data_IF_114687755466
#
_entry.id   IF_114687755466
#
_cell.length_a   1.000
_cell.length_b   1.000
_cell.length_c   1.000
_cell.angle_alpha   90.00
_cell.angle_beta   90.00
_cell.angle_gamma   90.00
#
_symmetry.space_group_name_H-M   'P 1'
#
loop_
_entity.id
_entity.type
_entity.pdbx_description
1 polymer ?
#
# COMPACT_ATOMS: atom_id res chain seq x y z
N UNK A 1 -25.28 21.69 -5.76
CA UNK A 1 -24.38 20.67 -6.29
C UNK A 1 -24.14 19.70 -5.56
N UNK A 2 -24.15 18.75 -5.64
CA UNK A 2 -23.87 17.06 -4.19
C UNK A 2 -22.39 17.27 -4.95
N UNK A 3 -21.90 17.34 -3.49
CA UNK A 3 -20.50 17.49 -3.64
C UNK A 3 -20.39 15.76 -3.56
N UNK A 4 -19.57 14.99 -4.38
CA UNK A 4 -19.63 13.65 -4.11
C UNK A 4 -18.43 13.11 -3.39
N UNK A 5 -18.62 12.86 -2.60
CA UNK A 5 -17.46 12.42 -1.76
C UNK A 5 -16.92 10.63 -2.00
N UNK A 6 -15.39 10.54 -2.58
CA UNK A 6 -14.78 9.30 -2.82
C UNK A 6 -13.97 8.83 -1.91
N UNK A 7 -13.71 7.71 -1.02
CA UNK A 7 -12.37 6.92 -0.81
C UNK A 7 -11.93 6.89 -1.96
N UNK A 8 -9.97 6.86 -1.82
CA UNK A 8 -9.38 6.60 -2.96
C UNK A 8 -8.28 5.44 -2.61
N UNK A 9 -8.23 4.67 -2.99
CA UNK A 9 -7.38 3.39 -3.42
C UNK A 9 -6.82 3.33 -4.27
N UNK A 10 -5.29 3.47 -4.81
CA UNK A 10 -4.31 3.59 -5.52
C UNK A 10 -3.53 2.67 -5.29
N UNK A 11 -3.36 1.25 -6.33
CA UNK A 11 -2.36 0.83 -6.19
C UNK A 11 -1.65 1.02 -7.48
N UNK A 12 0.22 0.92 -6.89
CA UNK A 12 1.04 0.39 -8.23
C UNK A 12 2.07 0.03 -7.86
N UNK A 13 2.62 -0.52 -8.92
CA UNK A 13 3.66 -1.47 -8.90
C UNK A 13 4.88 -0.62 -8.46
N UNK A 14 5.56 -0.97 -7.63
CA UNK A 14 7.38 -0.60 -7.34
C UNK A 14 8.07 -1.09 -8.71
N UNK A 15 9.59 -0.32 -8.84
CA UNK A 15 10.44 -0.61 -9.51
C UNK A 15 11.35 -1.24 -8.73
N UNK A 16 11.74 -2.74 -9.07
CA UNK A 16 11.86 -3.13 -7.88
C UNK A 16 11.92 -3.30 -6.76
N UNK A 17 13.28 -3.29 -5.65
CA UNK A 17 12.84 -2.93 -4.03
C UNK A 17 11.89 -1.11 -3.86
N UNK A 18 11.62 -0.80 -4.84
CA UNK A 18 10.90 0.73 -4.83
C UNK A 18 12.04 1.78 -4.12
N UNK A 19 13.34 1.78 -3.59
CA UNK A 19 14.27 2.80 -3.15
C UNK A 19 14.02 4.24 -3.43
N UNK A 20 13.83 4.17 -4.86
CA UNK A 20 13.63 5.44 -5.55
C UNK A 20 12.18 6.03 -4.71
N UNK A 21 10.96 5.52 -4.68
CA UNK A 21 9.92 6.54 -3.60
C UNK A 21 10.53 6.39 -1.85
N UNK A 22 11.45 5.69 -1.42
CA UNK A 22 12.34 5.87 -0.09
C UNK A 22 11.81 7.21 0.56
N UNK A 23 12.59 8.05 -0.44
CA UNK A 23 12.85 9.47 0.46
C UNK A 23 11.70 10.05 -0.14
N UNK A 24 10.36 10.45 -0.93
CA UNK A 24 9.48 10.52 -0.84
C UNK A 24 8.49 10.78 0.39
N UNK A 25 8.83 8.67 0.75
CA UNK A 25 7.36 8.71 1.68
C UNK A 25 7.98 8.78 2.91
N UNK A 26 9.53 8.49 3.30
CA UNK A 26 9.90 8.64 4.52
C UNK A 26 10.42 10.08 4.56
N UNK A 27 10.48 10.94 3.67
CA UNK A 27 10.58 12.44 3.84
C UNK A 27 12.66 12.22 4.41
N UNK A 28 13.05 11.03 4.18
CA UNK A 28 14.54 11.13 4.07
C UNK A 28 15.31 10.82 2.87
N UNK A 29 16.40 11.56 2.72
CA UNK A 29 17.60 10.77 1.81
C UNK A 29 18.02 9.37 2.20
N UNK A 30 18.75 9.17 1.15
CA UNK A 30 19.52 8.05 1.62
C UNK A 30 20.72 8.28 2.54
N UNK A 31 21.12 9.13 3.06
CA UNK A 31 21.79 9.44 4.45
C UNK A 31 21.02 10.29 5.51
N UNK A 32 19.75 9.62 6.05
CA UNK A 32 19.07 9.81 6.53
C UNK A 32 18.33 11.39 6.79
N UNK A 33 19.17 12.53 5.92
CA UNK A 33 18.78 13.86 6.33
C UNK A 33 17.22 14.02 5.59
N UNK A 34 16.55 14.98 6.35
CA UNK A 34 15.38 15.42 5.99
C UNK A 34 15.67 16.02 4.73
N UNK A 35 14.37 15.17 3.79
CA UNK A 35 14.07 15.31 2.47
C UNK A 35 12.89 15.90 2.00
N UNK A 36 12.36 17.19 1.74
CA UNK A 36 11.25 17.64 1.33
C UNK A 36 10.80 17.86 0.14
N UNK A 37 9.89 17.16 -0.48
CA UNK A 37 9.09 17.28 -1.73
C UNK A 37 8.58 18.68 -2.10
N UNK A 38 9.16 19.26 -3.38
CA UNK A 38 8.56 20.55 -3.57
C UNK A 38 6.75 20.86 -3.11
N UNK A 39 6.26 19.57 -3.39
CA UNK A 39 4.45 19.65 -3.04
C UNK A 39 4.38 19.47 -1.64
N UNK A 40 5.64 19.68 -0.40
CA UNK A 40 4.87 19.45 0.49
C UNK A 40 5.34 20.63 1.80
N UNK A 41 4.98 20.59 2.53
CA UNK A 41 4.92 21.76 3.43
C UNK A 41 5.56 21.80 4.31
N UNK A 42 7.22 21.90 4.33
CA UNK A 42 8.29 21.96 5.74
C UNK A 42 7.82 21.98 7.08
N UNK A 43 7.20 23.05 7.22
CA UNK A 43 6.87 23.39 8.42
C UNK A 43 5.75 22.68 9.36
N UNK A 44 5.33 21.16 8.10
CA UNK A 44 4.33 20.36 8.67
C UNK A 44 4.91 19.28 8.58
N UNK A 45 5.80 18.96 8.24
CA UNK A 45 6.40 17.68 8.14
C UNK A 45 6.19 16.62 9.35
N UNK A 46 6.68 17.74 10.53
CA UNK A 46 6.94 16.71 11.77
C UNK A 46 5.19 16.41 12.45
N UNK A 47 4.50 16.80 11.65
CA UNK A 47 2.92 15.94 11.77
C UNK A 47 2.84 14.75 10.90
N UNK A 48 4.02 14.40 10.30
CA UNK A 48 3.82 13.02 9.69
C UNK A 48 4.03 12.05 10.29
N UNK A 49 3.25 10.38 10.41
CA UNK A 49 3.33 9.29 11.15
C UNK A 49 3.61 8.33 10.51
N UNK A 50 4.76 7.67 11.07
CA UNK A 50 4.88 6.18 10.50
C UNK A 50 3.57 5.54 11.35
N UNK A 51 3.12 4.33 10.70
CA UNK A 51 2.34 3.77 11.38
C UNK A 51 2.69 2.23 11.63
N UNK A 52 3.85 1.93 10.95
CA UNK A 52 3.99 0.74 10.92
C UNK A 52 5.17 0.09 11.63
N UNK A 53 5.56 -0.48 12.74
CA UNK A 53 6.74 -0.61 13.47
C UNK A 53 7.55 -1.28 12.51
N UNK A 54 8.88 -0.93 12.20
CA UNK A 54 9.80 -2.27 11.28
C UNK A 54 10.83 -3.09 12.44
N UNK A 55 11.15 -4.46 11.79
CA UNK A 55 11.00 -5.22 12.83
C UNK A 55 12.71 -4.75 13.10
N UNK A 56 13.30 -5.46 14.71
CA UNK A 56 14.69 -5.10 15.28
C UNK A 56 15.30 -5.15 14.31
N UNK A 57 17.05 -4.23 13.74
CA UNK A 57 17.98 -4.13 12.98
C UNK A 57 17.44 -3.44 11.75
N UNK A 58 15.99 -3.29 11.68
CA UNK A 58 15.51 -2.84 10.28
C UNK A 58 15.00 -1.63 10.22
N UNK A 59 15.71 -0.01 9.30
CA UNK A 59 15.87 0.97 9.78
C UNK A 59 15.00 1.94 8.73
N UNK A 60 14.97 1.36 7.66
CA UNK A 60 14.10 2.10 6.46
C UNK A 60 12.73 1.02 6.07
N UNK A 61 12.13 1.88 5.22
CA UNK A 61 11.52 1.20 4.22
C UNK A 61 11.89 0.07 3.49
N UNK A 62 13.05 0.33 3.14
CA UNK A 62 13.75 -0.17 1.57
C UNK A 62 14.26 -1.75 2.29
N UNK A 63 14.74 -1.72 3.69
CA UNK A 63 15.31 -2.32 4.60
C UNK A 63 14.18 -3.39 4.73
N UNK A 64 12.76 -2.73 5.08
CA UNK A 64 12.14 -3.80 5.38
C UNK A 64 11.47 -4.48 4.71
N UNK A 65 11.05 -4.20 2.93
CA UNK A 65 10.97 -4.63 1.76
C UNK A 65 11.73 -5.99 2.19
N UNK A 66 13.05 -5.79 2.03
CA UNK A 66 13.91 -6.82 2.04
C UNK A 66 13.92 -8.27 2.74
N UNK A 67 14.26 -7.50 4.15
CA UNK A 67 13.52 -8.09 5.24
C UNK A 67 12.23 -9.18 5.39
N UNK A 68 11.22 -8.44 4.64
CA UNK A 68 10.24 -9.63 4.80
C UNK A 68 9.71 -10.81 3.37
N UNK A 69 10.72 -10.37 2.24
CA UNK A 69 11.57 -11.13 1.17
C UNK A 69 12.50 -12.57 1.71
N UNK A 70 13.24 -12.06 2.68
CA UNK A 70 13.65 -13.07 3.30
C UNK A 70 13.23 -13.98 4.22
N UNK A 71 12.54 -13.05 4.64
CA UNK A 71 11.69 -13.96 6.26
C UNK A 71 10.53 -14.87 5.44
N UNK A 72 10.06 -14.75 4.09
CA UNK A 72 9.28 -15.11 3.07
C UNK A 72 9.03 -16.66 3.33
N UNK A 73 10.34 -17.33 3.18
CA UNK A 73 10.60 -18.42 3.22
C UNK A 73 10.26 -18.67 1.59
N UNK A 74 10.84 -18.12 0.29
CA UNK A 74 10.75 -18.11 -0.76
C UNK A 74 11.32 -19.40 -1.04
N UNK A 75 11.03 -20.65 -2.08
CA UNK A 75 11.24 -21.86 -2.87
C UNK A 75 12.39 -21.29 -3.78
N UNK A 76 12.17 -20.24 -4.10
CA UNK A 76 12.86 -19.68 -5.72
C UNK A 76 14.02 -17.86 -5.41
N UNK A 77 14.80 -17.98 -6.10
CA UNK A 77 15.60 -16.92 -5.95
C UNK A 77 14.67 -16.04 -6.83
N UNK A 78 14.17 -14.64 -5.81
CA UNK A 78 14.02 -12.94 -6.52
C UNK A 78 14.74 -12.68 -7.39
N UNK A 79 14.32 -12.65 -8.95
CA UNK A 79 15.27 -11.80 -10.00
C UNK A 79 15.07 -10.36 -9.82
N UNK A 80 15.90 -9.96 -10.34
CA UNK A 80 16.80 -8.52 -10.35
C UNK A 80 15.46 -7.23 -10.76
N UNK A 81 14.58 -7.84 -11.42
CA UNK A 81 13.69 -7.05 -12.13
C UNK A 81 12.23 -7.56 -11.83
N UNK A 82 12.13 -8.55 -10.74
CA UNK A 82 10.99 -9.03 -10.38
C UNK A 82 10.29 -7.72 -9.31
N UNK A 83 8.98 -7.08 -9.18
CA UNK A 83 8.47 -6.10 -8.45
C UNK A 83 8.27 -6.49 -7.10
N UNK A 84 9.20 -6.27 -6.17
CA UNK A 84 9.04 -6.24 -4.87
C UNK A 84 8.07 -5.73 -4.21
N UNK A 85 7.77 -5.20 -4.25
CA UNK A 85 6.60 -3.91 -3.29
C UNK A 85 5.53 -3.69 -4.26
N UNK A 86 4.55 -3.03 -3.60
CA UNK A 86 3.45 -2.51 -4.34
C UNK A 86 3.23 -1.30 -3.25
N UNK A 87 2.92 -0.21 -3.71
CA UNK A 87 2.74 1.35 -3.29
C UNK A 87 0.93 1.20 -3.35
N UNK A 88 0.22 1.47 -2.16
CA UNK A 88 -1.04 1.74 -2.33
C UNK A 88 -1.37 3.05 -0.89
N UNK A 89 -2.04 3.74 -2.09
CA UNK A 89 -2.14 5.12 -1.53
C UNK A 89 -3.56 5.34 -1.17
N UNK A 90 -3.86 5.70 -0.39
CA UNK A 90 -5.43 5.61 0.59
C UNK A 90 -5.43 7.25 0.72
N UNK A 91 -6.78 7.64 0.46
CA UNK A 91 -7.35 9.32 0.69
C UNK A 91 -8.82 9.36 0.24
N UNK A 92 -9.09 10.44 0.42
CA UNK A 92 -10.41 11.03 0.09
C UNK A 92 -10.20 12.14 -0.66
N UNK A 93 -12.07 12.50 -0.94
CA UNK A 93 -11.60 14.01 -1.63
C UNK A 93 -10.95 15.16 -0.45
N UNK A 94 -10.53 16.23 -1.25
CA UNK A 94 -9.54 17.31 0.28
C UNK A 94 -10.79 17.95 0.83
N UNK A 95 -11.82 17.88 0.67
CA UNK A 95 -12.47 18.18 1.33
C UNK A 95 -13.24 17.37 2.93
N UNK A 96 -13.36 16.22 2.18
CA UNK A 96 -13.59 15.07 3.31
C UNK A 96 -12.47 15.03 4.14
N UNK A 97 -11.31 14.76 3.51
CA UNK A 97 -9.89 14.59 4.54
C UNK A 97 -10.08 15.94 5.27
N UNK A 98 -10.60 17.18 5.15
CA UNK A 98 -10.37 18.31 6.12
C UNK A 98 -11.33 18.17 6.78
N UNK A 99 -12.50 17.63 6.69
CA UNK A 99 -13.61 17.53 7.68
C UNK A 99 -13.06 16.19 8.93
N UNK A 100 -12.79 14.68 8.06
CA UNK A 100 -12.08 13.77 8.91
C UNK A 100 -11.28 14.31 9.92
N UNK A 101 -10.42 15.50 9.57
CA UNK A 101 -9.00 15.91 10.44
C UNK A 101 -9.42 16.62 11.48
N UNK A 102 -10.52 17.78 10.54
CA UNK A 102 -10.74 18.79 11.73
C UNK A 102 -11.96 18.53 12.87
N UNK A 103 -13.14 17.27 12.57
CA UNK A 103 -13.80 16.82 13.55
C UNK A 103 -12.81 15.80 14.46
N UNK A 104 -11.59 15.32 14.57
CA UNK A 104 -11.26 14.44 15.48
C UNK A 104 -11.32 12.97 15.24
N UNK A 105 -11.67 12.78 13.68
CA UNK A 105 -11.92 11.31 13.52
C UNK A 105 -10.79 10.37 12.65
N UNK A 106 -9.50 11.60 12.49
CA UNK A 106 -8.20 10.69 11.71
C UNK A 106 -7.82 9.70 12.15
N UNK A 107 -7.61 9.57 13.33
CA UNK A 107 -7.45 8.18 14.00
C UNK A 107 -8.09 7.00 13.92
N UNK A 108 -9.53 7.47 13.49
CA UNK A 108 -10.43 6.16 13.63
C UNK A 108 -10.04 5.86 11.95
N UNK A 109 -10.13 7.10 11.27
CA UNK A 109 -9.68 6.71 9.58
C UNK A 109 -8.69 5.79 9.55
N UNK A 110 -7.29 6.17 10.36
CA UNK A 110 -5.87 5.48 10.04
C UNK A 110 -6.39 3.81 10.72
N UNK A 111 -6.93 3.69 11.37
CA UNK A 111 -7.32 2.64 12.41
C UNK A 111 -7.63 1.49 10.84
N UNK A 112 -9.02 2.14 10.77
CA UNK A 112 -9.95 1.38 9.81
C UNK A 112 -9.00 0.99 8.50
N UNK A 113 -8.10 2.31 8.22
CA UNK A 113 -6.86 1.73 6.68
C UNK A 113 -6.06 1.08 7.47
N UNK A 114 -5.53 0.54 8.42
CA UNK A 114 -4.68 -0.50 8.71
C UNK A 114 -5.06 -1.68 8.51
N UNK A 115 -6.69 -1.46 8.98
CA UNK A 115 -7.28 -2.99 9.47
C UNK A 115 -7.47 -3.44 7.95
N UNK A 116 -8.07 -2.25 7.30
CA UNK A 116 -7.97 -3.16 5.48
C UNK A 116 -7.20 -3.45 4.95
N UNK A 117 -5.79 -3.00 5.12
CA UNK A 117 -4.44 -3.17 4.72
C UNK A 117 -4.22 -4.54 4.50
N UNK A 118 -3.96 -4.79 6.06
CA UNK A 118 -3.69 -6.10 6.93
C UNK A 118 -4.57 -7.15 6.54
N UNK A 119 -6.03 -7.13 6.55
CA UNK A 119 -7.15 -7.79 6.14
C UNK A 119 -6.83 -8.54 4.40
N UNK A 120 -6.49 -7.54 3.33
CA UNK A 120 -6.37 -7.61 2.27
C UNK A 120 -5.38 -7.78 1.65
N UNK A 121 -4.29 -7.64 2.22
CA UNK A 121 -2.60 -7.98 1.99
C UNK A 121 -1.76 -8.81 2.84
N UNK A 122 -2.19 -9.38 4.20
CA UNK A 122 -1.46 -9.83 5.22
C UNK A 122 -0.78 -9.14 6.13
N UNK A 123 -1.20 -9.01 7.27
CA UNK A 123 0.23 -8.47 8.06
C UNK A 123 1.51 -8.18 8.30
N UNK A 124 1.96 -9.42 7.78
CA UNK A 124 3.36 -9.57 7.35
C UNK A 124 3.73 -8.91 6.49
N UNK A 125 3.13 -8.65 5.10
CA UNK A 125 2.95 -8.38 3.83
C UNK A 125 2.85 -6.71 3.72
N UNK A 126 2.35 -5.72 4.86
CA UNK A 126 2.24 -4.91 5.17
C UNK A 126 3.64 -4.48 5.92
N UNK A 127 4.73 -3.61 5.09
CA UNK A 127 5.95 -3.18 5.35
C UNK A 127 6.12 -2.23 5.95
N UNK A 128 5.42 -0.84 5.69
CA UNK A 128 5.55 0.10 5.82
C UNK A 128 4.31 1.05 5.71
N UNK A 129 4.12 2.18 6.36
CA UNK A 129 2.74 2.70 6.26
C UNK A 129 2.66 4.38 6.88
N UNK A 130 2.84 4.91 6.01
CA UNK A 130 3.33 6.15 6.37
C UNK A 130 1.91 7.11 6.18
N UNK A 131 1.48 7.92 6.97
CA UNK A 131 0.98 9.43 7.25
C UNK A 131 1.10 10.84 6.30
N UNK A 132 1.00 10.96 5.42
CA UNK A 132 1.51 12.78 5.19
C UNK A 132 0.20 13.62 5.64
N UNK A 133 0.94 14.76 6.26
CA UNK A 133 -0.40 15.63 6.76
C UNK A 133 0.76 17.00 6.18
N UNK A 134 1.77 16.45 5.51
CA UNK A 134 2.28 18.24 5.13
C UNK A 134 2.00 18.27 3.83
N UNK A 135 1.37 17.76 2.79
CA UNK A 135 1.01 17.75 1.45
C UNK A 135 -0.59 18.20 1.59
N UNK A 136 -1.25 18.92 0.13
CA UNK A 136 -2.30 19.72 0.30
C UNK A 136 -3.65 18.67 1.06
N UNK A 137 -3.72 17.28 0.82
CA UNK A 137 -4.43 16.33 1.37
C UNK A 137 -4.16 15.34 2.13
N UNK A 138 -4.73 15.28 3.07
CA UNK A 138 -3.96 14.00 4.30
C UNK A 138 -4.07 12.81 3.56
N UNK A 139 -3.09 12.11 3.17
CA UNK A 139 -3.17 10.49 2.91
C UNK A 139 -2.05 9.48 3.22
N UNK A 140 -2.54 8.54 3.12
CA UNK A 140 -1.99 7.13 3.77
C UNK A 140 -0.84 6.80 2.48
N UNK A 141 1.12 6.01 2.68
CA UNK A 141 1.45 5.70 1.78
C UNK A 141 1.78 4.41 2.13
N UNK A 142 1.26 3.18 1.93
CA UNK A 142 1.32 1.93 2.71
C UNK A 142 2.39 1.13 1.64
N UNK A 143 3.04 0.47 1.97
CA UNK A 143 4.01 -0.77 0.99
C UNK A 143 3.85 -1.83 1.66
N UNK A 144 3.34 -2.61 0.49
CA UNK A 144 3.10 -4.17 0.88
C UNK A 144 3.99 -4.92 0.06
N UNK A 145 4.35 -6.32 0.40
CA UNK A 145 5.36 -7.01 -0.16
C UNK A 145 4.54 -7.84 -1.02
N UNK A 146 4.43 -8.07 -2.32
CA UNK A 146 3.45 -8.94 -3.13
C UNK A 146 3.70 -10.61 -2.82
N UNK A 147 3.70 -11.26 -1.41
CA UNK A 147 4.05 -12.83 -1.23
C UNK A 147 2.75 -13.28 -1.20
N UNK A 148 2.15 -13.98 -2.18
CA UNK A 148 1.44 -15.29 -1.91
C UNK A 148 1.70 -16.17 -1.56
N UNK A 149 0.29 -17.11 -1.40
CA UNK A 149 0.56 -18.34 -0.64
C UNK A 149 -0.42 -18.95 -1.39
N UNK A 150 -0.74 -20.56 -1.24
CA UNK A 150 -1.53 -21.35 -2.10
C UNK A 150 -1.34 -21.32 -3.82
N UNK A 151 -1.91 -21.85 -4.39
CA UNK A 151 -1.84 -22.63 -6.28
C UNK A 151 -2.11 -21.68 -6.46
N UNK A 152 -0.46 -21.70 -7.90
CA UNK A 152 -0.27 -21.06 -8.74
C UNK A 152 -1.69 -21.66 -10.13
N UNK A 153 -2.82 -19.89 -10.29
CA UNK A 153 -3.66 -19.77 -11.36
C UNK A 153 -2.66 -19.92 -12.77
N UNK A 154 -2.74 -20.88 -13.30
CA UNK A 154 -2.21 -20.86 -14.64
C UNK A 154 -3.06 -20.93 -15.47
N UNK A 155 -3.65 -20.16 -16.58
CA UNK A 155 -3.57 -20.03 -18.15
C UNK A 155 -3.20 -21.53 -18.88
N UNK A 156 -4.14 -22.85 -18.91
CA UNK A 156 -4.09 -23.52 -19.77
C UNK A 156 -3.86 -23.36 -20.99
N UNK A 157 -2.72 -23.63 -22.04
CA UNK A 157 -2.56 -23.20 -22.96
C UNK A 157 -2.99 -24.71 -23.37
N UNK A 158 -3.50 -25.06 -24.60
CA UNK A 158 -3.96 -25.96 -24.88
C UNK A 158 -2.36 -26.92 -25.37
N UNK A 159 -2.48 -28.27 -25.02
CA UNK A 159 -1.11 -28.86 -25.22
C UNK A 159 -0.12 -28.92 -24.15
N UNK A 160 -0.34 -28.30 -23.19
CA UNK A 160 0.63 -28.15 -22.05
C UNK A 160 0.60 -29.54 -21.43
N UNK A 161 1.96 -30.34 -20.58
CA UNK A 161 1.64 -31.12 -19.68
C UNK A 161 1.31 -31.21 -18.39
N UNK A 162 0.73 -31.26 -17.55
CA UNK A 162 -0.14 -30.96 -16.10
C UNK A 162 1.15 -31.08 -15.74
N UNK A 163 1.79 -29.79 -14.84
CA UNK A 163 2.79 -30.07 -14.04
C UNK A 163 2.17 -30.45 -12.71
N UNK A 164 2.64 -30.84 -11.50
CA UNK A 164 2.25 -30.66 -10.10
C UNK A 164 2.24 -29.09 -9.98
N UNK A 165 1.07 -28.63 -9.02
CA UNK A 165 1.50 -27.45 -8.81
C UNK A 165 1.85 -27.37 -7.53
N UNK A 166 3.30 -26.56 -7.36
CA UNK A 166 3.66 -26.57 -6.31
C UNK A 166 3.05 -25.15 -5.45
N UNK A 167 2.97 -25.88 -4.40
CA UNK A 167 2.00 -24.92 -3.18
C UNK A 167 3.58 -24.49 -2.26
N UNK A 168 3.25 -23.02 -1.76
CA UNK A 168 4.04 -22.28 -0.65
C UNK A 168 4.12 -20.79 -1.64
N UNK A 169 4.87 -20.26 -0.13
CA UNK A 169 5.20 -18.87 -0.69
C UNK A 169 5.94 -18.34 -1.67
N UNK A 170 5.31 -17.73 -2.27
CA UNK A 170 5.86 -16.84 -3.63
C UNK A 170 5.74 -15.21 -3.91
N UNK A 171 6.82 -14.41 -4.14
CA UNK A 171 6.84 -13.27 -5.08
C UNK A 171 5.81 -12.97 -5.93
N UNK A 172 4.55 -12.24 -6.03
CA UNK A 172 4.08 -12.03 -7.31
C UNK A 172 2.74 -10.90 -7.27
N UNK A 173 3.43 -9.93 -7.72
CA UNK A 173 2.66 -8.87 -7.81
C UNK A 173 1.72 -8.71 -8.75
N UNK A 174 1.80 -9.56 -9.72
CA UNK A 174 0.74 -9.86 -10.85
C UNK A 174 -0.36 -10.98 -10.18
N UNK A 175 -0.71 -11.67 -9.07
CA UNK A 175 -1.16 -12.30 -8.49
C UNK A 175 -1.99 -11.51 -7.21
N UNK A 176 -1.66 -10.49 -7.19
CA UNK A 176 -2.23 -9.13 -6.21
C UNK A 176 -2.88 -7.94 -6.92
N UNK A 177 -2.21 -7.98 -8.02
CA UNK A 177 -2.73 -6.70 -9.11
C UNK A 177 -3.42 -7.24 -10.23
N UNK A 178 -4.21 -8.22 -10.21
CA UNK A 178 -5.09 -8.87 -11.11
C UNK A 178 -6.46 -7.70 -11.38
N UNK A 179 -6.71 -7.68 -12.76
CA UNK A 179 -8.31 -6.34 -12.64
C UNK A 179 -9.07 -7.11 -11.75
N UNK A 180 -9.73 -8.25 -11.51
CA UNK A 180 -10.70 -8.42 -10.90
C UNK A 180 -10.43 -8.17 -9.39
N UNK A 181 -8.77 -8.12 -8.90
CA UNK A 181 -8.73 -8.01 -7.80
C UNK A 181 -8.30 -6.55 -7.42
N UNK A 182 -8.35 -5.66 -8.16
CA UNK A 182 -8.19 -4.56 -8.13
C UNK A 182 -9.86 -3.85 -7.92
N UNK A 183 -10.66 -4.40 -8.69
CA UNK A 183 -12.52 -3.86 -8.69
C UNK A 183 -12.62 -4.26 -7.26
N UNK A 184 -12.32 -6.25 -6.52
CA UNK A 184 -12.47 -6.17 -5.26
C UNK A 184 -11.89 -5.04 -4.20
N UNK A 185 -10.87 -4.66 -4.45
CA UNK A 185 -10.11 -3.92 -3.70
C UNK A 185 -10.80 -2.43 -3.59
N UNK A 186 -11.48 -1.99 -4.67
CA UNK A 186 -12.07 -0.89 -4.77
C UNK A 186 -13.21 -0.54 -3.72
N UNK A 187 -14.08 -2.09 -3.90
CA UNK A 187 -15.72 -2.29 -3.16
C UNK A 187 -15.17 -2.40 -1.82
N UNK A 188 -14.25 -2.99 -1.55
CA UNK A 188 -14.37 -3.67 0.10
C UNK A 188 -13.41 -2.68 0.54
N UNK A 189 -12.90 -1.34 0.04
CA UNK A 189 -12.14 -0.50 0.39
C UNK A 189 -13.11 0.65 1.01
N UNK A 190 -13.82 0.77 0.01
CA UNK A 190 -15.33 1.66 -0.02
C UNK A 190 -16.45 1.25 1.04
N UNK A 191 -16.54 -0.22 0.91
CA UNK A 191 -17.23 -1.01 2.28
C UNK A 191 -16.29 -0.60 3.96
N UNK A 192 -15.19 -0.89 3.79
CA UNK A 192 -14.25 -0.72 4.99
C UNK A 192 -14.48 0.64 5.31
N UNK A 193 -14.32 1.70 4.98
CA UNK A 193 -14.67 3.41 4.52
C UNK A 193 -15.80 3.53 5.28
N UNK A 194 -16.96 3.44 5.27
CA UNK A 194 -18.37 3.63 5.38
C UNK A 194 -18.54 4.25 7.06
N UNK A 195 -17.65 3.50 7.82
CA UNK A 195 -17.98 3.80 9.37
C UNK A 195 -17.67 4.88 9.85
N UNK A 196 -16.32 5.39 8.90
CA UNK A 196 -15.41 6.47 9.36
C UNK A 196 -15.59 8.01 9.24
N UNK A 197 -16.28 8.25 7.44
CA UNK A 197 -16.31 9.14 7.69
C UNK A 197 -17.37 9.55 6.32
N UNK A 198 -17.80 8.59 5.30
CA UNK A 198 -18.63 8.53 4.25
C UNK A 198 -19.52 8.27 4.26
N UNK A 199 -20.50 9.14 4.19
CA UNK A 199 -22.43 8.78 3.71
C UNK A 199 -22.69 8.58 2.62
N UNK A 200 -22.12 8.61 1.55
CA UNK A 200 -22.08 8.52 0.17
C UNK A 200 -20.52 7.63 -0.54
N UNK A 201 -20.59 6.33 -0.89
CA UNK A 201 -19.01 6.18 -1.36
C UNK A 201 -19.55 5.28 -2.82
N UNK A 202 -18.68 6.30 -3.70
CA UNK A 202 -18.53 5.45 -4.95
C UNK A 202 -17.08 4.98 -5.16
N UNK A 203 -16.39 4.25 -5.31
CA UNK A 203 -15.17 3.82 -6.01
C UNK A 203 -14.93 4.76 -7.18
N UNK A 204 -14.13 5.13 -6.80
CA UNK A 204 -13.38 5.89 -8.34
C UNK A 204 -12.31 5.00 -8.73
N UNK A 205 -12.59 4.39 -9.98
CA UNK A 205 -11.62 3.77 -11.07
C UNK A 205 -10.64 4.83 -11.23
N UNK A 206 -9.55 4.25 -10.96
CA UNK A 206 -8.09 5.03 -11.46
C UNK A 206 -7.22 3.66 -11.11
N UNK A 207 -7.34 2.60 -12.67
CA UNK A 207 -6.27 1.68 -12.82
C UNK A 207 -5.84 2.92 -14.47
N UNK A 208 -4.51 3.26 -14.00
CA UNK A 208 -3.55 3.77 -15.06
C UNK A 208 -2.59 2.31 -15.71
#
# INVERSE_FOLDING_TARGET
MSNTQYAVCHLQRGSGNDSGMSCHIERKDAKGKIYVPVNADADRTHLNRELVRFPDGVSNRTEAIQHRIETAGLRRKVSKNQTKAIRVMLTGTHEQMMEITNGGKLDSWIDANLKWLKETFGDDNLVSCVLHMDEKTPHLHATVVPIVTGERIRRKREGEKKYETKSGPRLSADDVMRRTKLHEYQNNYAKAMKPVSYTHLRAHETCA
#
